data_IF_727135958554
#
_entry.id   IF_727135958554
#
_cell.length_a   1.000
_cell.length_b   1.000
_cell.length_c   1.000
_cell.angle_alpha   90.00
_cell.angle_beta   90.00
_cell.angle_gamma   90.00
#
_symmetry.space_group_name_H-M   'P 1'
#
loop_
_entity.id
_entity.type
_entity.pdbx_description
1 polymer ?
#
# COMPACT_ATOMS: atom_id res chain seq x y z
N UNK A 1 -47.89 23.48 -21.26
CA UNK A 1 -47.59 22.59 -21.33
C UNK A 1 -46.23 22.12 -21.45
N UNK A 2 -45.45 21.11 -21.05
CA UNK A 2 -43.93 20.54 -21.12
C UNK A 2 -42.91 21.74 -20.71
N UNK A 3 -42.54 21.36 -18.74
CA UNK A 3 -41.76 20.43 -18.53
C UNK A 3 -40.51 20.67 -19.21
N UNK A 4 -39.58 21.08 -18.23
CA UNK A 4 -38.75 20.06 -17.39
C UNK A 4 -37.53 20.97 -16.38
N UNK A 5 -37.16 20.60 -15.48
CA UNK A 5 -35.95 21.76 -14.17
C UNK A 5 -34.99 21.01 -14.18
N UNK A 6 -33.76 21.88 -14.81
CA UNK A 6 -32.28 21.44 -14.59
C UNK A 6 -31.92 21.83 -13.62
N UNK A 7 -31.78 20.98 -12.57
CA UNK A 7 -30.82 20.53 -11.31
C UNK A 7 -29.51 20.84 -11.75
N UNK A 8 -28.64 22.40 -11.03
CA UNK A 8 -27.55 22.59 -11.36
C UNK A 8 -27.10 21.54 -9.45
N UNK A 9 -26.77 20.69 -9.41
CA UNK A 9 -25.99 20.02 -8.21
C UNK A 9 -24.35 20.62 -8.49
N UNK A 10 -24.32 22.07 -7.54
CA UNK A 10 -23.12 22.61 -7.30
C UNK A 10 -22.23 21.40 -6.90
N UNK A 11 -21.78 20.43 -7.50
CA UNK A 11 -20.51 20.02 -6.53
C UNK A 11 -19.09 20.42 -6.55
N UNK A 12 -19.07 20.70 -5.27
CA UNK A 12 -18.12 21.68 -4.68
C UNK A 12 -16.46 20.49 -4.64
N UNK A 13 -16.06 21.26 -5.50
CA UNK A 13 -14.66 20.28 -5.50
C UNK A 13 -13.78 20.24 -4.49
N UNK A 14 -13.75 19.04 -3.97
CA UNK A 14 -12.57 19.01 -2.86
C UNK A 14 -11.21 19.16 -3.68
N UNK A 15 -10.79 20.40 -3.25
CA UNK A 15 -9.34 20.89 -3.66
C UNK A 15 -8.55 19.53 -2.93
N UNK A 16 -8.08 18.54 -3.48
CA UNK A 16 -6.93 17.75 -3.01
C UNK A 16 -5.49 18.96 -3.37
N UNK A 17 -5.13 19.60 -2.52
CA UNK A 17 -3.62 20.02 -2.61
C UNK A 17 -2.50 18.68 -3.45
N UNK A 18 -2.76 19.39 -4.92
CA UNK A 18 -1.47 18.47 -5.40
C UNK A 18 -0.20 18.42 -4.62
N UNK A 19 0.45 17.06 -4.27
CA UNK A 19 1.62 17.22 -3.85
C UNK A 19 2.82 17.81 -4.89
N UNK A 20 3.78 18.41 -4.79
CA UNK A 20 4.45 19.40 -5.35
C UNK A 20 4.92 17.98 -6.40
N UNK A 21 5.21 17.75 -7.87
CA UNK A 21 6.18 17.59 -8.64
C UNK A 21 7.53 16.78 -7.90
N UNK A 22 7.37 15.48 -7.64
CA UNK A 22 8.19 15.04 -6.96
C UNK A 22 8.42 13.49 -8.34
N UNK A 23 9.89 13.38 -9.13
CA UNK A 23 10.12 12.76 -9.83
C UNK A 23 9.98 10.97 -9.38
N UNK A 24 8.44 10.43 -9.58
CA UNK A 24 8.24 8.61 -8.82
C UNK A 24 9.37 8.38 -8.75
N UNK A 25 10.29 8.14 -8.12
CA UNK A 25 11.73 6.59 -8.24
C UNK A 25 11.09 5.68 -8.09
N UNK A 26 11.57 5.12 -9.09
CA UNK A 26 11.33 3.75 -9.42
C UNK A 26 11.10 3.29 -8.28
N UNK A 27 9.92 2.13 -7.69
CA UNK A 27 9.55 0.78 -6.42
C UNK A 27 9.70 1.64 -5.25
N UNK A 28 9.24 3.35 -5.08
CA UNK A 28 8.75 3.39 -3.97
C UNK A 28 7.41 4.50 -3.88
N UNK A 29 6.19 4.52 -3.11
CA UNK A 29 5.47 4.80 -3.14
C UNK A 29 4.98 6.36 -2.03
N UNK A 30 4.85 7.31 -2.11
CA UNK A 30 4.07 8.37 -1.11
C UNK A 30 2.85 8.17 -1.03
N UNK A 31 2.07 7.89 -1.73
CA UNK A 31 0.37 7.60 -1.39
C UNK A 31 -0.01 6.34 -2.20
N UNK A 32 -1.70 5.85 -1.46
CA UNK A 32 -2.37 4.90 -2.35
C UNK A 32 -2.47 5.28 -4.06
N UNK A 33 -2.86 6.84 -4.05
CA UNK A 33 -3.42 7.07 -5.00
C UNK A 33 -1.95 6.60 -6.64
N UNK A 34 -0.97 6.99 -6.21
CA UNK A 34 0.18 6.70 -6.77
C UNK A 34 0.48 5.97 -7.16
N UNK A 35 0.25 4.79 -6.03
CA UNK A 35 0.05 3.15 -6.67
C UNK A 35 -0.68 2.97 -7.62
N UNK A 36 -2.05 3.48 -7.55
CA UNK A 36 -3.05 2.53 -8.18
C UNK A 36 -2.77 3.68 -9.82
N UNK A 37 -1.97 4.84 -10.10
CA UNK A 37 -1.68 5.08 -11.21
C UNK A 37 -0.43 4.57 -11.40
N UNK A 38 0.40 3.92 -10.94
CA UNK A 38 2.14 3.25 -11.64
C UNK A 38 2.26 1.87 -10.91
N UNK A 39 1.07 0.96 -10.57
CA UNK A 39 1.48 -0.05 -10.51
C UNK A 39 1.52 -1.30 -11.78
N UNK A 40 1.93 -1.76 -12.09
CA UNK A 40 3.69 -2.04 -12.04
C UNK A 40 4.51 -1.81 -13.02
N UNK A 41 5.14 -0.64 -13.33
CA UNK A 41 6.54 -0.72 -13.88
C UNK A 41 7.65 -1.27 -13.50
N UNK A 42 8.73 -0.99 -14.31
CA UNK A 42 10.01 -1.96 -13.41
C UNK A 42 10.57 -1.49 -12.48
N UNK A 43 10.47 -2.00 -11.10
CA UNK A 43 10.84 -1.37 -9.62
C UNK A 43 12.16 -1.60 -9.85
N UNK A 44 12.92 -0.27 -9.11
CA UNK A 44 13.89 0.12 -9.29
C UNK A 44 14.34 -1.53 -7.67
N UNK A 45 15.31 -1.76 -7.99
CA UNK A 45 15.89 -2.52 -7.11
C UNK A 45 16.10 -2.07 -5.17
N UNK A 46 14.72 -2.29 -4.79
CA UNK A 46 14.79 -2.09 -3.35
C UNK A 46 15.56 -3.15 -2.75
N UNK A 47 16.80 -3.19 -1.83
CA UNK A 47 17.97 -4.08 -1.23
C UNK A 47 17.38 -4.55 -0.40
N UNK A 48 16.65 -3.42 0.88
CA UNK A 48 16.28 -3.89 2.53
C UNK A 48 15.54 -2.98 3.32
N UNK A 49 14.50 -3.70 3.99
CA UNK A 49 13.90 -2.93 4.90
C UNK A 49 14.86 -3.09 6.21
N UNK A 50 15.82 -2.23 6.70
CA UNK A 50 16.28 -2.34 8.16
C UNK A 50 15.54 -1.86 9.72
N UNK A 51 14.86 -2.63 9.98
CA UNK A 51 13.97 -2.56 11.14
C UNK A 51 15.31 -1.06 11.92
N UNK A 52 16.47 -1.08 12.23
CA UNK A 52 16.99 -0.42 12.85
C UNK A 52 16.96 1.16 12.44
N UNK A 53 17.37 0.87 10.64
CA UNK A 53 17.01 2.14 9.63
C UNK A 53 16.11 3.17 9.80
N UNK A 54 14.98 2.71 10.16
CA UNK A 54 13.95 3.75 9.96
C UNK A 54 13.37 4.39 8.58
N UNK A 55 14.50 4.00 7.25
CA UNK A 55 14.44 4.32 5.74
C UNK A 55 14.43 3.12 4.85
N UNK A 56 13.83 3.29 3.51
CA UNK A 56 14.16 2.33 2.67
C UNK A 56 15.13 2.47 2.11
N UNK A 57 16.05 1.53 1.44
CA UNK A 57 17.38 1.55 0.69
C UNK A 57 16.64 1.11 -1.04
N UNK A 58 16.98 2.47 -1.85
CA UNK A 58 16.38 2.25 -3.34
C UNK A 58 17.49 2.55 -4.21
N UNK A 59 17.80 1.13 -4.64
CA UNK A 59 18.86 1.20 -6.05
C UNK A 59 18.09 1.52 -7.56
N UNK A 60 18.59 2.10 -7.86
CA UNK A 60 17.91 3.00 -9.64
C UNK A 60 18.71 2.10 -10.28
N UNK A 61 17.44 1.51 -10.87
CA UNK A 61 17.67 0.72 -12.11
C UNK A 61 18.50 1.88 -13.27
N UNK A 62 19.63 0.98 -13.71
CA UNK A 62 20.91 1.44 -15.29
C UNK A 62 21.83 2.76 -14.31
N UNK A 63 21.48 3.39 -13.55
CA UNK A 63 22.53 4.07 -12.57
C UNK A 63 23.18 4.00 -11.45
N UNK A 64 22.32 2.64 -10.69
CA UNK A 64 22.73 2.22 -9.35
C UNK A 64 23.27 3.05 -8.38
N UNK A 65 22.63 4.08 -8.34
CA UNK A 65 22.70 5.28 -7.50
C UNK A 65 21.44 4.54 -6.18
N UNK A 66 22.16 5.08 -5.31
CA UNK A 66 21.58 4.43 -3.99
C UNK A 66 20.99 5.35 -3.05
N UNK A 67 19.37 5.47 -2.68
CA UNK A 67 18.69 6.30 -2.46
C UNK A 67 18.05 5.85 -0.84
N UNK A 68 18.12 6.96 -0.03
CA UNK A 68 17.74 7.04 1.64
C UNK A 68 16.25 7.38 1.69
N UNK A 69 15.66 6.91 1.61
CA UNK A 69 13.65 7.46 1.49
C UNK A 69 13.56 6.93 3.36
N UNK A 70 13.12 7.93 4.29
CA UNK A 70 12.28 7.50 5.65
C UNK A 70 10.96 7.00 5.21
N UNK A 71 10.61 6.03 6.24
CA UNK A 71 9.71 5.20 6.20
C UNK A 71 8.34 5.72 6.85
N UNK A 72 8.66 6.76 7.32
CA UNK A 72 7.78 7.36 8.50
C UNK A 72 6.97 8.61 7.34
N UNK A 73 7.38 8.59 6.06
CA UNK A 73 6.80 9.19 4.57
C UNK A 73 6.07 8.40 3.46
N UNK A 74 6.87 7.58 3.61
CA UNK A 74 6.39 6.30 2.66
C UNK A 74 5.60 5.20 2.73
N UNK A 75 4.26 5.41 1.91
CA UNK A 75 3.11 4.12 1.79
C UNK A 75 3.36 3.17 1.73
N UNK A 76 4.34 2.62 0.52
CA UNK A 76 4.64 1.41 0.22
C UNK A 76 5.80 1.38 -0.35
N UNK A 77 6.06 0.17 -1.31
CA UNK A 77 7.37 0.14 -2.05
C UNK A 77 6.90 -1.41 -3.24
N UNK A 78 7.67 -1.41 -4.28
CA UNK A 78 7.92 -2.38 -5.33
C UNK A 78 9.24 -2.83 -4.70
N UNK A 79 9.27 -4.42 -5.00
CA UNK A 79 10.63 -5.18 -4.57
C UNK A 79 10.73 -5.39 -6.42
N UNK A 80 12.33 -6.08 -6.51
CA UNK A 80 13.01 -6.81 -7.70
C UNK A 80 11.91 -7.33 -8.39
N UNK A 81 10.98 -8.10 -7.43
CA UNK A 81 9.65 -9.40 -8.41
C UNK A 81 8.66 -8.58 -9.01
N UNK A 82 8.74 -7.35 -8.61
CA UNK A 82 7.28 -6.84 -8.79
C UNK A 82 6.40 -6.90 -7.91
N UNK A 83 6.78 -7.38 -7.05
CA UNK A 83 5.87 -7.42 -5.27
C UNK A 83 5.61 -6.15 -5.22
N UNK A 84 4.51 -5.68 -4.52
CA UNK A 84 3.89 -4.52 -4.06
C UNK A 84 3.91 -4.84 -2.04
N UNK A 85 4.25 -3.83 -1.71
CA UNK A 85 4.07 -3.79 -0.11
C UNK A 85 3.88 -2.48 0.30
N UNK A 86 2.96 -2.69 1.04
CA UNK A 86 2.26 -1.38 1.61
C UNK A 86 2.92 -0.98 3.46
N UNK A 87 3.37 -0.33 3.81
CA UNK A 87 3.87 0.08 5.31
C UNK A 87 2.76 0.46 6.37
N UNK A 88 2.83 0.01 7.02
CA UNK A 88 1.65 -0.19 8.30
C UNK A 88 2.34 0.18 9.44
N UNK A 89 2.18 0.65 10.35
CA UNK A 89 3.31 0.97 11.81
C UNK A 89 4.79 0.63 11.63
N UNK A 90 5.26 0.86 10.81
CA UNK A 90 6.85 -0.11 10.42
C UNK A 90 6.85 -1.52 9.73
N UNK A 91 5.78 -2.21 9.57
CA UNK A 91 5.38 -3.42 9.01
C UNK A 91 4.99 -3.48 7.35
N UNK A 92 5.94 -3.95 7.13
CA UNK A 92 5.34 -4.59 5.64
C UNK A 92 4.70 -5.38 5.22
N UNK A 93 3.41 -5.23 4.57
CA UNK A 93 2.48 -6.09 3.95
C UNK A 93 2.63 -6.37 2.88
N UNK A 94 3.19 -7.44 2.17
CA UNK A 94 2.65 -7.73 0.01
C UNK A 94 0.84 -7.57 -0.18
N UNK A 95 1.02 -6.52 -0.87
CA UNK A 95 -0.36 -6.24 -1.38
C UNK A 95 -0.53 -7.14 -2.51
N UNK A 96 -1.79 -7.79 -2.30
CA UNK A 96 -2.28 -8.65 -3.26
C UNK A 96 -3.70 -8.29 -4.28
N UNK A 97 -3.90 -7.68 -4.89
CA UNK A 97 -5.59 -7.47 -5.87
C UNK A 97 -5.74 -8.79 -6.22
N UNK A 98 -7.56 -8.77 -5.33
CA UNK A 98 -8.31 -10.34 -5.61
C UNK A 98 -9.83 -9.74 -5.78
N UNK A 99 -10.04 -9.93 -6.87
CA UNK A 99 -11.49 -9.32 -7.92
C UNK A 99 -11.49 -7.99 -7.61
N UNK A 100 -12.21 -7.28 -6.46
CA UNK A 100 -12.37 -5.99 -5.89
C UNK A 100 -11.41 -5.76 -4.41
N UNK A 101 -11.02 -7.30 -3.98
CA UNK A 101 -10.56 -6.46 -2.48
C UNK A 101 -9.33 -7.13 -2.50
N UNK A 102 -8.72 -5.48 -2.08
CA UNK A 102 -7.15 -5.49 -1.52
C UNK A 102 -6.90 -6.38 -0.77
N UNK A 103 -6.60 -7.55 -0.83
CA UNK A 103 -5.52 -8.37 0.00
C UNK A 103 -4.38 -7.92 0.77
N UNK A 104 -3.96 -7.86 2.30
CA UNK A 104 -2.53 -7.91 2.54
C UNK A 104 -2.04 -9.35 3.13
N UNK A 105 -0.52 -9.62 3.13
CA UNK A 105 -0.52 -10.41 4.08
C UNK A 105 0.78 -10.10 4.37
N UNK A 106 1.45 -10.98 5.32
CA UNK A 106 2.33 -10.75 5.80
C UNK A 106 3.52 -12.18 6.32
N UNK A 107 4.91 -12.37 6.31
CA UNK A 107 5.02 -13.50 7.19
C UNK A 107 5.18 -13.08 8.73
N UNK A 108 4.54 -14.28 9.50
CA UNK A 108 5.24 -14.04 11.06
C UNK A 108 5.78 -14.94 11.85
N UNK A 109 6.91 -14.56 12.47
CA UNK A 109 7.26 -15.77 12.82
C UNK A 109 6.94 -16.12 14.35
N UNK A 110 6.64 -16.86 14.83
CA UNK A 110 6.26 -17.10 16.04
C UNK A 110 7.12 -18.72 16.88
N UNK A 111 7.68 -18.14 18.17
CA UNK A 111 8.33 -19.10 18.60
C UNK A 111 7.71 -19.62 19.39
N UNK A 112 7.70 -21.21 19.72
CA UNK A 112 7.21 -21.75 20.35
C UNK A 112 8.76 -23.28 21.61
N UNK A 113 8.74 -21.94 22.60
CA UNK A 113 10.14 -22.93 22.72
C UNK A 113 11.38 -22.71 22.48
N UNK A 114 11.63 -23.73 21.67
CA UNK A 114 12.89 -23.91 20.71
C UNK A 114 12.59 -23.73 19.37
N UNK A 115 11.73 -24.21 18.93
CA UNK A 115 10.74 -24.17 17.59
C UNK A 115 10.34 -22.87 17.18
N UNK A 116 10.83 -22.57 15.60
CA UNK A 116 9.99 -21.20 15.46
C UNK A 116 9.75 -21.87 14.46
N UNK A 117 8.31 -21.33 13.48
CA UNK A 117 7.17 -21.31 12.86
C UNK A 117 7.24 -20.02 12.42
N UNK A 118 7.01 -20.28 11.06
CA UNK A 118 6.73 -18.94 10.55
C UNK A 118 5.71 -19.60 9.31
N UNK A 119 4.43 -18.52 9.87
CA UNK A 119 2.93 -18.42 9.05
C UNK A 119 2.70 -16.77 8.21
N UNK A 120 1.78 -17.12 7.16
CA UNK A 120 1.43 -15.67 6.92
C UNK A 120 0.11 -15.75 7.53
N UNK A 121 0.18 -14.46 7.69
CA UNK A 121 -0.80 -13.61 8.20
C UNK A 121 -1.68 -13.22 7.47
N UNK A 122 -3.02 -12.96 7.16
CA UNK A 122 -3.81 -12.52 6.07
C UNK A 122 -4.33 -11.48 6.57
N UNK A 123 -4.67 -10.16 5.55
CA UNK A 123 -5.30 -9.07 6.20
C UNK A 123 -6.13 -8.71 4.94
N UNK A 124 -7.15 -7.56 4.99
CA UNK A 124 -7.88 -7.11 3.92
C UNK A 124 -7.99 -5.28 4.46
N UNK A 125 -8.42 -5.05 3.65
CA UNK A 125 -8.76 -3.61 4.25
C UNK A 125 -10.17 -2.96 3.05
N UNK A 126 -11.06 -1.73 3.08
CA UNK A 126 -11.87 -1.19 2.72
C UNK A 126 -11.09 -0.13 2.13
N UNK A 127 -10.35 -0.51 1.40
CA UNK A 127 -9.47 0.59 0.26
C UNK A 127 -8.00 0.72 0.66
N UNK A 128 -7.34 1.09 -0.12
CA UNK A 128 -5.80 1.11 -0.34
C UNK A 128 -5.49 2.00 0.98
N UNK A 129 -6.35 3.07 1.56
CA UNK A 129 -5.66 3.54 2.73
C UNK A 129 -6.16 3.43 4.02
N UNK A 130 -7.94 2.17 3.97
CA UNK A 130 -7.95 2.05 5.05
C UNK A 130 -7.24 1.39 6.08
N UNK A 131 -8.00 1.01 7.08
CA UNK A 131 -7.45 0.27 8.32
C UNK A 131 -6.92 -1.41 8.08
N UNK A 132 -5.86 -2.08 8.28
CA UNK A 132 -5.63 -3.25 7.94
C UNK A 132 -6.58 -4.47 8.95
N UNK A 133 -7.55 -5.36 8.55
CA UNK A 133 -8.59 -5.94 9.37
C UNK A 133 -7.93 -7.42 9.29
N UNK A 134 -7.64 -8.19 9.87
CA UNK A 134 -7.20 -9.68 9.97
C UNK A 134 -8.50 -10.25 9.32
N UNK A 135 -7.79 -11.29 8.09
CA UNK A 135 -9.02 -11.78 7.27
C UNK A 135 -9.71 -13.02 8.17
N UNK A 136 -10.52 -12.71 8.60
CA UNK A 136 -11.71 -13.66 9.35
C UNK A 136 -13.04 -13.50 8.99
N UNK A 137 -13.55 -15.01 9.00
CA UNK A 137 -15.03 -15.00 9.14
C UNK A 137 -15.82 -13.74 9.70
N UNK A 138 -15.47 -13.55 11.47
CA UNK A 138 -16.44 -12.79 11.67
C UNK A 138 -15.99 -11.03 11.08
N UNK A 139 -14.79 -11.03 11.21
CA UNK A 139 -14.30 -9.33 10.26
C UNK A 139 -15.25 -9.19 9.24
N UNK A 140 -15.26 -9.91 8.23
CA UNK A 140 -15.84 -10.22 6.78
C UNK A 140 -17.09 -9.97 7.07
N UNK A 141 -17.58 -10.43 7.80
CA UNK A 141 -19.19 -10.78 8.34
C UNK A 141 -19.38 -9.12 8.79
N UNK A 142 -18.64 -8.65 9.70
CA UNK A 142 -19.07 -7.43 10.15
C UNK A 142 -19.02 -6.16 9.56
N UNK A 143 -17.43 -6.41 8.45
CA UNK A 143 -18.02 -5.37 7.61
C UNK A 143 -18.88 -5.52 6.40
N UNK A 144 -18.84 -6.59 6.37
CA UNK A 144 -20.17 -6.63 4.77
C UNK A 144 -21.65 -6.56 5.45
N UNK A 145 -21.99 -6.43 6.61
CA UNK A 145 -23.33 -5.87 7.52
C UNK A 145 -22.86 -4.41 7.50
N UNK A 146 -21.84 -3.75 7.72
CA UNK A 146 -21.84 -2.33 7.79
C UNK A 146 -22.16 -1.64 6.63
N UNK A 147 -22.27 -2.15 5.63
CA UNK A 147 -22.54 -1.23 4.30
C UNK A 147 -23.93 -1.77 3.82
#
# INVERSE_FOLDING_TARGET
MFTFPYLLAAFVAATAATPPDTPLRPGVYFSSTEVLRNAPAHPGRVEHLRPASGHLVVVAAGTYTVHQVPVAHVWGYANAEHQVFRLVNHQAYLVTYQDSVVLYSRPRTVQYGRNATTFTEHFFSIGLDGDLHPLSRRQLRKQLTAN
#
